data_IF_826563022496
#
_entry.id   IF_826563022496
#
_cell.length_a   1.000
_cell.length_b   1.000
_cell.length_c   1.000
_cell.angle_alpha   90.00
_cell.angle_beta   90.00
_cell.angle_gamma   90.00
#
_symmetry.space_group_name_H-M   'P 1'
#
loop_
_entity.id
_entity.type
_entity.pdbx_description
1 polymer ?
#
# COMPACT_ATOMS: atom_id res chain seq x y z
N UNK A 1 -20.71 6.49 -10.77
CA UNK A 1 -19.70 5.75 -11.36
C UNK A 1 -20.81 4.11 -10.72
N UNK A 2 -20.61 3.35 -11.70
CA UNK A 2 -21.38 1.97 -11.56
C UNK A 2 -20.15 0.82 -11.99
N UNK A 3 -20.57 0.27 -10.99
CA UNK A 3 -18.81 -0.96 -10.87
C UNK A 3 -19.72 -2.58 -11.43
N UNK A 4 -18.95 -3.15 -12.22
CA UNK A 4 -19.13 -4.76 -12.57
C UNK A 4 -19.47 -5.72 -11.04
N UNK A 5 -19.58 -6.61 -11.16
CA UNK A 5 -19.09 -7.65 -10.65
C UNK A 5 -17.53 -7.98 -10.27
N UNK A 6 -16.77 -8.40 -9.02
CA UNK A 6 -15.28 -8.48 -9.37
C UNK A 6 -15.04 -9.52 -10.13
N UNK A 7 -13.92 -9.07 -11.22
CA UNK A 7 -13.66 -10.17 -12.17
C UNK A 7 -12.59 -11.29 -11.24
N UNK A 8 -11.30 -12.10 -11.80
CA UNK A 8 -11.00 -13.55 -11.30
C UNK A 8 -9.49 -12.45 -10.83
N UNK A 9 -9.71 -10.89 -11.33
CA UNK A 9 -8.01 -10.44 -10.57
C UNK A 9 -8.60 -9.71 -9.20
N UNK A 10 -10.06 -9.85 -9.00
CA UNK A 10 -10.47 -9.05 -7.66
C UNK A 10 -10.80 -7.79 -7.61
N UNK A 11 -10.27 -7.21 -9.25
CA UNK A 11 -10.44 -5.53 -9.18
C UNK A 11 -12.10 -5.81 -10.08
N UNK A 12 -12.79 -4.59 -9.68
CA UNK A 12 -13.96 -4.45 -10.55
C UNK A 12 -13.79 -3.05 -11.76
N UNK A 13 -14.36 -3.76 -13.11
CA UNK A 13 -14.89 -2.93 -14.02
C UNK A 13 -15.47 -1.86 -13.72
N UNK A 14 -15.22 -0.52 -13.90
CA UNK A 14 -16.06 1.07 -13.29
C UNK A 14 -16.60 1.92 -14.91
N UNK A 15 -17.61 2.10 -14.57
CA UNK A 15 -18.20 2.55 -16.20
C UNK A 15 -19.01 4.22 -14.66
N UNK A 16 -17.75 5.40 -15.90
CA UNK A 16 -18.29 6.53 -15.07
C UNK A 16 -18.93 7.76 -15.93
N UNK A 17 -20.31 8.18 -16.26
CA UNK A 17 -20.74 8.79 -16.78
C UNK A 17 -20.15 10.26 -16.67
N UNK A 18 -19.76 10.66 -17.89
CA UNK A 18 -19.04 12.61 -17.95
C UNK A 18 -20.11 12.48 -19.26
N UNK A 19 -20.03 13.79 -18.71
CA UNK A 19 -21.13 15.23 -19.47
C UNK A 19 -20.31 16.15 -20.03
N UNK A 20 -20.52 17.12 -21.15
CA UNK A 20 -20.75 18.04 -21.41
C UNK A 20 -21.67 19.22 -21.77
N UNK A 21 -21.67 20.12 -21.58
CA UNK A 21 -22.77 20.56 -21.94
C UNK A 21 -23.01 20.99 -23.45
N UNK A 22 -23.30 20.46 -24.54
CA UNK A 22 -22.90 20.90 -25.71
C UNK A 22 -23.97 21.61 -26.17
N UNK A 23 -24.08 22.75 -27.17
CA UNK A 23 -24.38 23.85 -27.75
C UNK A 23 -24.25 24.18 -28.87
N UNK A 24 -25.06 24.73 -30.02
CA UNK A 24 -25.07 25.24 -31.13
C UNK A 24 -23.54 25.58 -31.79
N UNK A 25 -22.83 26.17 -31.41
CA UNK A 25 -21.67 26.66 -31.72
C UNK A 25 -20.37 25.77 -30.80
N UNK A 26 -20.77 24.51 -30.34
CA UNK A 26 -19.52 23.53 -29.84
C UNK A 26 -19.14 22.67 -30.53
N UNK A 27 -17.88 22.60 -30.62
CA UNK A 27 -16.85 21.96 -31.13
C UNK A 27 -16.55 20.76 -30.83
N UNK A 28 -16.91 19.73 -31.54
CA UNK A 28 -16.37 17.81 -31.13
C UNK A 28 -15.33 17.60 -30.41
N UNK A 29 -14.27 18.35 -30.69
CA UNK A 29 -13.00 17.82 -30.53
C UNK A 29 -12.77 18.74 -28.91
N UNK A 30 -13.40 19.77 -28.73
CA UNK A 30 -12.78 20.47 -27.99
C UNK A 30 -13.97 20.04 -26.34
N UNK A 31 -15.05 19.86 -26.79
CA UNK A 31 -16.11 19.20 -25.82
C UNK A 31 -15.36 17.80 -25.40
N UNK A 32 -15.28 17.01 -26.57
CA UNK A 32 -14.37 15.95 -25.73
C UNK A 32 -13.31 15.73 -24.80
N UNK A 33 -12.19 17.04 -25.54
CA UNK A 33 -11.26 17.12 -24.70
C UNK A 33 -11.32 17.59 -23.16
N UNK A 34 -12.59 18.36 -22.86
CA UNK A 34 -13.53 19.28 -22.10
C UNK A 34 -13.76 17.27 -20.79
N UNK A 35 -14.16 16.77 -21.45
CA UNK A 35 -15.19 15.50 -20.94
C UNK A 35 -13.60 14.84 -20.40
N UNK A 36 -12.81 14.74 -20.75
CA UNK A 36 -11.53 13.93 -20.51
C UNK A 36 -10.65 14.65 -19.26
N UNK A 37 -10.88 16.09 -19.64
CA UNK A 37 -10.33 17.27 -18.17
C UNK A 37 -11.73 16.74 -16.86
N UNK A 38 -12.63 16.57 -17.18
CA UNK A 38 -13.81 16.59 -15.89
C UNK A 38 -13.47 14.77 -15.63
N UNK A 39 -12.76 13.88 -16.40
CA UNK A 39 -12.53 12.24 -16.41
C UNK A 39 -11.20 12.18 -15.12
N UNK A 40 -10.49 13.28 -15.09
CA UNK A 40 -8.64 13.06 -14.91
C UNK A 40 -9.13 13.07 -13.15
N UNK A 41 -10.23 13.50 -12.41
CA UNK A 41 -10.09 12.72 -11.36
C UNK A 41 -10.10 11.87 -10.53
N UNK A 42 -11.09 10.87 -11.59
CA UNK A 42 -10.29 9.22 -11.68
C UNK A 42 -9.62 8.72 -11.85
N UNK A 43 -8.87 9.05 -12.89
CA UNK A 43 -7.75 8.60 -13.85
C UNK A 43 -6.12 9.38 -13.05
N UNK A 44 -6.35 10.25 -12.30
CA UNK A 44 -5.31 11.04 -12.37
C UNK A 44 -4.61 11.15 -10.63
N UNK A 45 -5.86 11.08 -9.79
CA UNK A 45 -5.72 10.79 -8.32
C UNK A 45 -5.11 9.70 -8.11
N UNK A 46 -3.76 9.51 -7.52
CA UNK A 46 -3.04 8.51 -6.51
C UNK A 46 -3.62 8.92 -5.31
N UNK A 47 -3.94 7.84 -4.64
CA UNK A 47 -4.40 8.03 -3.30
C UNK A 47 -3.66 8.08 -2.50
N UNK A 48 -2.33 8.05 -3.00
CA UNK A 48 -0.76 8.33 -2.00
C UNK A 48 -0.32 7.32 -1.00
N UNK A 49 -1.19 5.86 -1.13
CA UNK A 49 -1.78 4.69 -0.44
C UNK A 49 -0.58 4.13 -0.93
N UNK A 50 0.09 3.49 0.08
CA UNK A 50 1.05 2.48 -0.03
C UNK A 50 1.23 1.09 1.43
N UNK A 51 1.14 0.22 0.90
CA UNK A 51 0.98 -1.05 1.73
C UNK A 51 2.42 -0.75 2.59
N UNK A 52 2.80 -1.71 3.77
CA UNK A 52 4.20 -1.77 4.30
C UNK A 52 3.92 -2.84 5.34
N UNK A 53 5.20 -3.28 5.64
CA UNK A 53 5.84 -4.17 6.74
C UNK A 53 6.59 -3.76 7.16
N UNK A 54 6.87 -3.87 8.60
CA UNK A 54 8.05 -3.42 9.43
C UNK A 54 8.30 -4.66 10.33
N UNK A 55 9.41 -4.97 10.10
CA UNK A 55 10.20 -6.65 10.49
C UNK A 55 11.35 -6.60 11.18
N UNK A 56 11.40 -6.92 12.99
CA UNK A 56 13.01 -7.79 12.94
C UNK A 56 13.45 -8.48 11.87
N UNK A 57 15.00 -8.00 11.25
CA UNK A 57 15.74 -8.50 10.61
C UNK A 57 16.84 -8.99 11.04
N UNK A 58 17.63 -9.95 10.63
CA UNK A 58 19.04 -10.10 10.44
C UNK A 58 19.91 -10.80 9.22
N UNK A 59 21.02 -11.23 9.37
CA UNK A 59 21.71 -11.54 8.53
C UNK A 59 21.13 -12.95 8.22
N UNK A 60 20.87 -13.60 8.75
CA UNK A 60 20.37 -15.00 8.70
C UNK A 60 18.26 -15.00 8.20
N UNK A 61 18.18 -13.44 8.19
CA UNK A 61 16.32 -13.80 7.52
C UNK A 61 15.32 -12.78 8.55
N UNK A 62 14.51 -12.65 8.28
CA UNK A 62 13.24 -12.43 9.10
C UNK A 62 12.41 -13.53 9.56
N UNK A 63 12.42 -13.60 11.00
CA UNK A 63 11.80 -13.89 11.74
C UNK A 63 10.09 -13.60 11.28
N UNK A 64 8.62 -15.12 11.47
CA UNK A 64 7.61 -14.79 10.88
C UNK A 64 7.81 -14.08 9.51
N UNK A 65 8.47 -14.04 8.76
CA UNK A 65 8.46 -13.42 7.23
C UNK A 65 7.01 -14.33 6.56
N UNK A 66 6.73 -15.13 6.42
CA UNK A 66 5.65 -15.99 6.06
C UNK A 66 4.48 -14.99 6.26
N UNK A 67 4.04 -14.75 7.71
CA UNK A 67 3.28 -13.62 8.32
C UNK A 67 3.08 -12.29 7.91
N UNK A 68 4.05 -12.39 7.67
CA UNK A 68 4.32 -10.38 7.30
C UNK A 68 3.84 -10.42 6.11
N UNK A 69 4.61 -11.66 5.01
CA UNK A 69 3.91 -11.89 4.14
C UNK A 69 2.44 -12.00 3.72
N UNK A 70 2.43 -12.91 4.09
CA UNK A 70 0.66 -12.99 4.21
C UNK A 70 -0.80 -11.92 4.61
N UNK A 71 0.11 -11.02 5.70
CA UNK A 71 -1.12 -9.97 6.16
C UNK A 71 -0.45 -8.79 4.75
N UNK A 72 0.54 -8.50 4.51
CA UNK A 72 0.76 -7.57 3.05
C UNK A 72 0.08 -8.14 1.79
N UNK A 73 -0.48 -9.75 1.68
CA UNK A 73 -0.82 -10.09 0.42
C UNK A 73 -2.64 -10.10 0.18
N UNK A 74 -2.87 -10.15 2.29
CA UNK A 74 -4.32 -9.86 2.28
C UNK A 74 -4.50 -8.39 2.02
N UNK A 75 -3.82 -7.40 2.45
CA UNK A 75 -4.03 -6.16 2.38
C UNK A 75 -3.68 -5.68 0.81
N UNK A 76 -2.91 -6.21 -0.09
CA UNK A 76 -2.84 -5.91 -1.42
C UNK A 76 -4.20 -6.64 -2.07
N UNK A 77 -4.40 -7.65 -1.71
CA UNK A 77 -5.67 -8.23 -2.19
C UNK A 77 -6.90 -7.37 -1.95
N UNK A 78 -7.11 -6.71 -0.76
CA UNK A 78 -8.37 -5.83 -0.50
C UNK A 78 -8.22 -4.47 -1.37
N UNK A 79 -7.01 -3.73 -1.81
CA UNK A 79 -6.35 -2.64 -2.12
C UNK A 79 -6.60 -2.57 -3.72
N UNK A 80 -6.09 -4.22 -4.38
CA UNK A 80 -6.08 -4.26 -5.79
C UNK A 80 -4.77 -3.90 -6.09
N UNK A 81 -3.62 -4.20 -5.20
CA UNK A 81 -1.90 -3.98 -5.45
C UNK A 81 -1.64 -5.31 -6.05
N UNK A 82 -0.88 -5.32 -7.14
CA UNK A 82 -0.24 -6.03 -7.44
C UNK A 82 0.48 -6.97 -6.52
N UNK A 83 0.54 -7.86 -6.35
CA UNK A 83 1.49 -8.66 -5.17
C UNK A 83 2.45 -10.03 -5.71
N UNK A 84 3.44 -10.47 -5.70
CA UNK A 84 4.38 -11.58 -6.18
C UNK A 84 5.12 -11.83 -4.94
N UNK A 85 4.79 -12.94 -4.12
CA UNK A 85 5.69 -13.97 -2.63
C UNK A 85 6.82 -14.01 -3.51
N UNK A 86 6.98 -14.65 -4.42
CA UNK A 86 8.37 -15.22 -4.65
C UNK A 86 9.33 -13.82 -5.06
N UNK A 87 8.95 -12.94 -5.79
CA UNK A 87 9.80 -11.43 -6.12
C UNK A 87 9.91 -10.69 -4.82
N UNK A 88 8.87 -10.65 -3.39
CA UNK A 88 9.09 -10.23 -2.29
C UNK A 88 10.00 -11.17 -1.29
N UNK A 89 9.39 -12.19 -1.42
CA UNK A 89 11.00 -12.83 -0.67
C UNK A 89 12.45 -12.88 -1.06
N UNK A 90 12.58 -12.48 -2.41
CA UNK A 90 13.67 -12.72 -2.55
C UNK A 90 14.22 -11.41 -2.74
N UNK A 91 13.52 -10.48 -2.42
CA UNK A 91 14.04 -8.98 -2.35
C UNK A 91 14.42 -8.42 -0.78
N UNK A 92 13.81 -9.41 0.40
CA UNK A 92 14.09 -9.17 1.31
C UNK A 92 15.39 -10.45 1.71
N UNK A 93 14.93 -11.42 1.21
CA UNK A 93 16.31 -12.21 1.59
C UNK A 93 17.51 -11.27 1.00
N UNK A 94 17.66 -10.45 -0.38
CA UNK A 94 18.69 -9.66 -0.76
C UNK A 94 18.75 -8.31 -0.04
N UNK A 95 18.45 -8.15 0.87
CA UNK A 95 18.45 -7.03 1.93
C UNK A 95 18.88 -7.52 2.77
N UNK A 96 18.39 -8.83 3.39
CA UNK A 96 19.11 -9.53 4.73
C UNK A 96 20.76 -9.59 3.97
N UNK A 97 20.96 -10.01 3.42
CA UNK A 97 22.51 -10.43 2.98
C UNK A 97 23.14 -9.44 2.83
N UNK A 98 22.93 -8.08 2.56
CA UNK A 98 23.36 -6.55 2.60
C UNK A 98 23.52 -5.96 3.84
N UNK A 99 22.93 -6.81 5.15
CA UNK A 99 22.81 -6.08 6.55
C UNK A 99 24.78 -6.36 6.89
N UNK A 100 25.34 -5.05 7.89
CA UNK A 100 26.87 -5.11 8.42
C UNK A 100 26.34 -5.67 9.63
N UNK A 101 27.67 -6.66 10.23
CA UNK A 101 27.79 -6.61 11.84
C UNK A 101 26.99 -7.34 12.24
N UNK A 102 27.16 -7.77 13.22
CA UNK A 102 26.46 -8.68 14.14
C UNK A 102 25.55 -7.90 14.78
N UNK A 103 23.85 -8.16 14.41
CA UNK A 103 23.16 -7.43 15.07
C UNK A 103 21.30 -7.38 15.03
N UNK A 104 20.22 -6.81 15.23
CA UNK A 104 19.48 -6.99 14.75
C UNK A 104 19.03 -5.93 13.80
N UNK A 105 18.27 -5.48 12.96
CA UNK A 105 17.69 -4.44 11.89
C UNK A 105 16.25 -4.29 12.06
N UNK A 106 15.70 -3.27 11.75
CA UNK A 106 14.14 -2.96 11.69
C UNK A 106 14.07 -2.56 10.22
N UNK A 107 14.09 -3.87 10.07
CA UNK A 107 13.64 -3.72 7.82
C UNK A 107 12.15 -3.25 7.68
N UNK A 108 11.89 -2.66 6.60
CA UNK A 108 10.80 -1.81 6.21
C UNK A 108 10.55 -2.16 4.78
N UNK A 109 9.64 -2.92 4.63
CA UNK A 109 8.93 -3.48 3.24
C UNK A 109 7.99 -2.33 2.96
N UNK A 110 7.81 -1.92 2.01
CA UNK A 110 6.64 -1.14 1.23
C UNK A 110 6.61 -1.05 -0.17
N UNK A 111 5.21 -1.39 -0.45
CA UNK A 111 4.33 -2.46 -1.81
C UNK A 111 3.67 -0.77 -2.04
N UNK A 112 4.22 -0.44 -3.44
CA UNK A 112 3.35 0.60 -4.02
C UNK A 112 2.04 0.27 -4.93
N UNK A 113 1.02 0.91 -5.16
CA UNK A 113 -0.22 0.31 -6.06
C UNK A 113 0.22 -0.19 -7.58
N UNK A 114 0.89 0.19 -7.95
CA UNK A 114 1.95 -0.31 -9.41
C UNK A 114 2.91 -0.92 -9.38
N UNK A 115 2.84 -2.26 -7.60
CA UNK A 115 3.15 -3.28 -8.18
C UNK A 115 5.14 -3.36 -7.45
N UNK A 116 5.58 -1.92 -7.54
CA UNK A 116 7.17 -1.74 -7.15
C UNK A 116 6.90 -1.85 -5.96
N UNK A 117 8.11 -2.59 -5.36
CA UNK A 117 8.67 -2.60 -3.74
C UNK A 117 9.73 -2.01 -3.37
N UNK A 118 10.08 -1.58 -2.17
CA UNK A 118 11.39 -1.30 -1.81
C UNK A 118 11.27 -1.47 -0.29
N UNK A 119 12.70 -2.43 -0.44
CA UNK A 119 13.13 -2.64 1.23
C UNK A 119 14.10 -2.09 1.74
N UNK A 120 14.00 -1.09 3.14
CA UNK A 120 15.22 -0.76 3.56
C UNK A 120 14.72 -1.12 5.06
N UNK A 121 16.26 -1.09 5.41
CA UNK A 121 16.89 -1.81 6.78
C UNK A 121 17.56 -0.61 7.80
N UNK A 122 17.86 -0.70 9.17
CA UNK A 122 18.31 0.61 9.93
C UNK A 122 18.70 -0.75 10.68
N UNK A 123 19.90 -0.28 11.28
CA UNK A 123 20.08 -1.06 12.80
C UNK A 123 18.93 -0.68 13.95
N UNK A 124 18.70 -1.74 14.41
CA UNK A 124 17.28 -1.82 15.97
C UNK A 124 18.51 -1.64 17.06
N UNK A 125 18.60 -0.35 17.44
CA UNK A 125 18.82 -0.37 18.58
C UNK A 125 18.24 -1.18 19.48
N UNK A 126 19.11 -1.92 20.91
CA UNK A 126 18.39 -2.82 21.51
C UNK A 126 17.47 -1.69 22.75
N UNK A 127 16.08 -2.51 23.23
CA UNK A 127 15.82 -1.47 24.34
C UNK A 127 16.56 -1.42 25.52
N UNK A 128 16.76 -0.07 26.25
CA UNK A 128 17.24 0.41 27.09
C UNK A 128 17.11 -0.75 28.15
N UNK A 129 18.50 -0.39 28.39
CA UNK A 129 18.41 -1.83 29.74
C UNK A 129 17.96 -1.40 30.70
N UNK A 130 17.44 -0.12 31.28
CA UNK A 130 16.77 0.53 32.04
C UNK A 130 14.59 0.19 32.13
N UNK A 131 14.79 -0.93 30.45
CA UNK A 131 12.91 -0.85 30.29
C UNK A 131 12.96 -2.36 30.84
N UNK A 132 13.32 -2.65 32.47
CA UNK A 132 12.87 -3.83 33.03
C UNK A 132 11.46 -2.69 33.43
N UNK A 133 10.96 -1.93 33.73
CA UNK A 133 9.79 -1.40 33.72
C UNK A 133 8.62 -1.49 33.14
N UNK A 134 7.18 -1.35 33.26
CA UNK A 134 5.95 -1.60 32.88
C UNK A 134 5.94 -0.23 31.60
N UNK A 135 5.25 -0.59 30.28
CA UNK A 135 5.21 0.46 29.55
C UNK A 135 3.97 1.11 30.11
N UNK A 136 4.32 2.71 30.14
CA UNK A 136 2.67 3.37 30.14
C UNK A 136 1.96 3.63 29.00
N UNK A 137 1.15 2.79 29.47
CA UNK A 137 -0.34 2.90 28.21
C UNK A 137 -1.20 3.79 29.05
N UNK A 138 -1.87 4.71 27.33
CA UNK A 138 -2.63 5.88 27.48
C UNK A 138 -3.62 5.61 26.78
N UNK A 139 -4.27 5.76 27.20
CA UNK A 139 -5.79 6.08 25.62
C UNK A 139 -6.00 6.52 25.12
N UNK A 140 -6.58 6.86 23.75
CA UNK A 140 -6.13 7.86 23.05
C UNK A 140 -7.99 8.52 23.50
N UNK A 141 -8.73 9.79 23.60
CA UNK A 141 -9.52 10.65 24.40
C UNK A 141 -10.57 9.84 23.10
N UNK A 142 -10.61 10.13 21.93
CA UNK A 142 -10.91 9.62 20.62
C UNK A 142 -10.97 8.08 20.19
N UNK A 143 -12.40 8.01 20.43
CA UNK A 143 -12.66 6.79 19.72
C UNK A 143 -12.29 6.80 17.47
N UNK A 144 -11.45 5.80 17.46
CA UNK A 144 -11.91 5.71 16.25
C UNK A 144 -13.19 5.08 15.77
N UNK A 145 -14.09 5.98 15.31
CA UNK A 145 -15.13 5.06 14.56
C UNK A 145 -14.53 4.23 13.12
N UNK A 146 -14.80 2.89 12.98
CA UNK A 146 -14.36 2.13 11.75
C UNK A 146 -15.89 2.56 10.75
N UNK A 147 -15.70 3.92 9.94
CA UNK A 147 -16.60 4.22 9.45
C UNK A 147 -16.09 3.75 7.95
N UNK A 148 -16.09 2.63 7.79
CA UNK A 148 -15.57 1.97 5.83
C UNK A 148 -16.50 2.09 5.27
N UNK A 149 -16.92 3.91 5.47
CA UNK A 149 -17.70 4.80 3.97
C UNK A 149 -16.44 4.56 2.96
N UNK A 150 -16.53 3.22 2.25
CA UNK A 150 -15.97 3.47 0.82
C UNK A 150 -17.25 4.34 0.24
N UNK A 151 -17.18 5.76 -0.73
CA UNK A 151 -17.80 6.04 -1.33
C UNK A 151 -17.87 4.95 -2.94
#
# INVERSE_FOLDING_TARGET
LVLSAPGTDGLRRGELGIGSGIVHDSVADDEYAECQLKARFVTALDPGLSLFETMRATREGVPLLDWHLARLERSAAAFGFPFDRTVLTNDVARACATLEGEGAYRMRLLLTPNGSANVSAVPLSPLHASWDAPVRLLVAPQSREITHSLP
#
